data_IF_180781390690
#
_entry.id   IF_180781390690
#
_cell.length_a   1.000
_cell.length_b   1.000
_cell.length_c   1.000
_cell.angle_alpha   90.00
_cell.angle_beta   90.00
_cell.angle_gamma   90.00
#
_symmetry.space_group_name_H-M   'P 1'
#
loop_
_entity.id
_entity.type
_entity.pdbx_description
1 polymer ?
#
# COMPACT_ATOMS: atom_id res chain seq x y z
N UNK A 1 -1.42 -6.14 7.72
CA UNK A 1 -1.78 -7.14 6.80
C UNK A 1 -0.83 -7.12 5.98
N UNK A 2 -0.13 -8.27 5.18
CA UNK A 2 0.85 -8.46 4.39
C UNK A 2 0.24 -9.00 3.26
N UNK A 3 0.65 -8.40 2.28
CA UNK A 3 0.19 -8.99 0.99
C UNK A 3 1.03 -9.65 0.04
N UNK A 4 1.54 -10.99 0.27
CA UNK A 4 2.21 -11.77 -0.29
C UNK A 4 1.84 -11.11 -1.87
N UNK A 5 3.31 -11.42 -2.72
CA UNK A 5 3.27 -11.26 -3.84
C UNK A 5 2.87 -9.92 -4.43
N UNK A 6 2.61 -8.87 -3.27
CA UNK A 6 1.95 -7.76 -3.71
C UNK A 6 2.33 -6.82 -5.18
N UNK A 7 3.73 -6.57 -5.61
CA UNK A 7 4.16 -6.04 -6.73
C UNK A 7 3.71 -6.78 -8.24
N UNK A 8 3.24 -8.44 -8.11
CA UNK A 8 3.26 -9.62 -9.11
C UNK A 8 1.32 -9.17 -9.55
N UNK A 9 0.54 -8.29 -8.44
CA UNK A 9 -0.66 -8.51 -8.61
C UNK A 9 -0.64 -6.81 -9.82
N UNK A 10 0.24 -5.93 -10.18
CA UNK A 10 -0.24 -4.67 -10.77
C UNK A 10 0.98 -5.14 -11.91
N UNK A 11 0.14 -4.60 -13.01
CA UNK A 11 0.65 -4.34 -14.42
C UNK A 11 1.96 -3.36 -14.09
N UNK A 12 2.94 -3.26 -15.00
CA UNK A 12 4.04 -2.11 -14.79
C UNK A 12 3.67 -1.28 -16.40
N UNK A 13 3.17 0.37 -16.21
CA UNK A 13 2.45 0.89 -17.38
C UNK A 13 4.08 1.19 -18.17
N UNK A 14 5.53 1.22 -17.58
CA UNK A 14 6.55 1.58 -18.10
C UNK A 14 7.14 0.24 -19.07
N UNK A 15 7.40 0.56 -20.14
CA UNK A 15 8.39 -0.55 -20.70
C UNK A 15 9.46 -0.67 -20.11
N UNK A 16 9.99 -2.02 -19.26
CA UNK A 16 10.75 -2.45 -18.69
C UNK A 16 11.25 -3.93 -19.21
N UNK A 17 13.16 -3.68 -19.75
CA UNK A 17 13.73 -5.10 -20.00
C UNK A 17 14.38 -5.30 -18.87
N UNK A 18 14.65 -6.45 -18.80
CA UNK A 18 15.73 -7.07 -17.73
C UNK A 18 16.66 -8.28 -18.39
N UNK A 19 17.76 -8.31 -18.06
CA UNK A 19 18.72 -9.73 -18.85
C UNK A 19 18.22 -10.91 -18.16
N UNK A 20 18.21 -12.01 -19.09
CA UNK A 20 17.52 -13.03 -18.66
C UNK A 20 18.25 -13.56 -17.30
N UNK A 21 17.36 -14.50 -16.68
CA UNK A 21 18.04 -14.79 -14.77
C UNK A 21 18.56 -15.93 -15.42
N UNK A 22 19.51 -16.05 -14.31
CA UNK A 22 20.42 -17.28 -13.99
C UNK A 22 19.01 -18.48 -13.82
N UNK A 23 19.38 -19.36 -14.96
CA UNK A 23 18.11 -20.84 -14.85
C UNK A 23 17.68 -20.20 -16.12
N UNK A 24 16.76 -19.36 -16.54
CA UNK A 24 16.25 -19.20 -17.74
C UNK A 24 17.51 -18.87 -19.22
N UNK A 25 18.48 -18.96 -19.32
CA UNK A 25 19.34 -18.88 -20.15
C UNK A 25 19.18 -19.52 -21.04
N UNK A 26 18.55 -19.40 -22.19
CA UNK A 26 19.09 -19.86 -23.23
C UNK A 26 20.18 -19.70 -24.73
N UNK A 27 21.24 -20.55 -24.71
CA UNK A 27 22.32 -20.49 -25.46
C UNK A 27 22.15 -20.08 -27.03
N UNK A 28 21.05 -20.03 -27.20
CA UNK A 28 20.67 -19.78 -29.15
C UNK A 28 19.70 -18.43 -28.45
N UNK A 29 19.66 -17.99 -27.40
CA UNK A 29 19.07 -16.37 -27.21
C UNK A 29 19.78 -15.58 -26.54
N UNK A 30 20.87 -15.77 -26.14
CA UNK A 30 21.59 -15.54 -24.97
C UNK A 30 21.85 -13.90 -25.13
N UNK A 31 21.65 -13.57 -26.18
CA UNK A 31 21.58 -11.95 -26.93
C UNK A 31 19.84 -11.12 -26.52
N UNK A 32 18.98 -11.88 -26.15
CA UNK A 32 17.72 -11.50 -25.76
C UNK A 32 17.70 -10.74 -24.63
N UNK A 33 16.68 -10.05 -24.41
CA UNK A 33 16.25 -9.10 -23.18
C UNK A 33 14.92 -9.75 -22.59
N UNK A 34 14.38 -9.94 -21.61
CA UNK A 34 12.83 -10.26 -20.99
C UNK A 34 12.29 -9.14 -20.91
N UNK A 35 10.67 -8.85 -21.43
CA UNK A 35 10.04 -7.63 -21.15
C UNK A 35 9.50 -8.08 -19.82
N UNK A 36 9.03 -7.32 -18.38
CA UNK A 36 8.32 -7.09 -17.38
C UNK A 36 7.08 -6.42 -18.08
N UNK A 37 6.19 -7.41 -17.68
CA UNK A 37 5.00 -7.25 -17.87
C UNK A 37 4.31 -6.83 -16.54
N UNK A 38 4.72 -7.35 -15.35
CA UNK A 38 4.35 -7.52 -14.03
C UNK A 38 5.32 -6.60 -13.31
N UNK A 39 4.85 -5.99 -12.29
CA UNK A 39 5.81 -4.99 -11.41
C UNK A 39 6.65 -5.93 -10.73
N UNK A 40 8.08 -6.09 -10.20
CA UNK A 40 8.68 -7.10 -9.79
C UNK A 40 9.29 -5.85 -8.42
N UNK A 41 9.80 -6.66 -7.38
CA UNK A 41 10.38 -5.81 -6.90
C UNK A 41 11.61 -5.42 -6.92
N UNK A 42 12.25 -4.32 -6.48
CA UNK A 42 13.44 -4.00 -6.53
C UNK A 42 13.50 -2.34 -7.63
N UNK A 43 12.27 -3.12 -8.55
CA UNK A 43 12.02 -1.76 -9.23
C UNK A 43 11.76 -0.48 -9.15
N UNK A 44 12.13 0.71 -9.24
CA UNK A 44 11.79 2.09 -8.39
C UNK A 44 10.39 2.01 -8.80
N UNK A 45 9.63 1.64 -9.54
CA UNK A 45 8.42 2.32 -9.67
C UNK A 45 7.39 0.99 -9.55
N UNK A 46 7.61 0.48 -9.16
CA UNK A 46 6.87 -0.95 -8.49
C UNK A 46 6.20 -0.28 -7.42
N UNK A 47 6.72 0.00 -5.98
CA UNK A 47 6.18 0.82 -4.94
C UNK A 47 4.96 1.36 -5.00
N UNK A 48 5.36 2.66 -6.13
CA UNK A 48 4.57 3.63 -6.27
C UNK A 48 3.16 2.92 -7.21
N UNK A 49 3.11 1.98 -8.32
CA UNK A 49 2.30 1.47 -8.94
C UNK A 49 1.30 0.42 -7.88
N UNK A 50 2.08 -0.48 -7.10
CA UNK A 50 1.46 -1.23 -6.35
C UNK A 50 0.61 -0.24 -5.19
N UNK A 51 1.26 0.98 -4.67
CA UNK A 51 0.64 2.10 -3.99
C UNK A 51 -0.74 2.61 -4.49
N UNK A 52 -1.04 2.75 -5.65
CA UNK A 52 -2.00 2.98 -6.65
C UNK A 52 -3.20 2.10 -6.38
N UNK A 53 -2.91 0.83 -6.75
CA UNK A 53 -3.52 0.11 -7.18
C UNK A 53 -4.60 -0.29 -5.42
N UNK A 54 -3.66 -0.42 -4.57
CA UNK A 54 -4.10 -0.15 -2.96
C UNK A 54 -5.29 0.90 -2.79
N UNK A 55 -4.50 2.15 -3.18
CA UNK A 55 -5.21 3.43 -2.97
C UNK A 55 -7.05 3.68 -3.90
N UNK A 56 -6.58 3.09 -5.04
CA UNK A 56 -7.99 3.08 -5.75
C UNK A 56 -8.75 1.63 -4.76
N UNK A 57 -8.74 0.92 -5.15
CA UNK A 57 -9.25 -0.75 -4.27
C UNK A 57 -9.91 0.33 -2.98
N UNK A 58 -9.06 1.10 -2.04
CA UNK A 58 -10.01 2.00 -0.99
C UNK A 58 -10.62 2.64 -1.21
N UNK A 59 -10.63 3.51 -2.07
CA UNK A 59 -11.45 4.32 -2.41
C UNK A 59 -12.86 3.71 -3.22
N UNK A 60 -12.62 3.04 -3.89
CA UNK A 60 -13.89 1.86 -4.33
C UNK A 60 -14.85 1.58 -3.24
N UNK A 61 -13.88 1.26 -2.61
CA UNK A 61 -14.81 0.48 -1.23
C UNK A 61 -15.12 2.19 -0.46
N UNK A 62 -15.19 3.20 -0.76
CA UNK A 62 -15.79 4.07 0.05
C UNK A 62 -15.19 4.76 1.25
N UNK A 63 -13.66 4.24 1.13
CA UNK A 63 -12.39 4.98 1.97
C UNK A 63 -12.42 6.47 0.91
N UNK A 64 -12.14 7.69 2.38
CA UNK A 64 -11.53 8.77 1.84
C UNK A 64 -10.13 9.12 1.94
N UNK A 65 -9.56 9.50 0.97
CA UNK A 65 -7.94 9.78 1.23
C UNK A 65 -7.97 10.59 2.08
N UNK A 66 -6.64 10.85 3.01
CA UNK A 66 -6.54 11.86 4.01
C UNK A 66 -5.81 12.57 3.41
N UNK A 67 -6.08 14.19 3.57
CA UNK A 67 -5.84 15.58 2.96
C UNK A 67 -3.98 15.61 2.75
N UNK A 68 -3.80 15.33 4.42
CA UNK A 68 -2.34 15.34 4.95
C UNK A 68 -1.48 14.45 4.34
N UNK A 69 -1.95 13.17 5.13
CA UNK A 69 -1.51 12.07 4.96
C UNK A 69 -2.07 11.52 3.37
N UNK A 70 -1.77 11.12 2.56
CA UNK A 70 -1.84 10.45 1.12
C UNK A 70 -2.00 8.61 1.61
N UNK A 71 -1.29 8.58 2.63
CA UNK A 71 -1.52 6.77 3.07
C UNK A 71 -2.03 6.68 4.15
N UNK A 72 -2.98 7.31 4.63
CA UNK A 72 -3.79 7.21 5.68
C UNK A 72 -5.42 7.27 4.63
N UNK A 73 -6.48 6.52 5.03
CA UNK A 73 -7.26 6.59 4.59
C UNK A 73 -8.56 6.52 5.80
N UNK A 74 -9.80 7.05 5.80
CA UNK A 74 -11.17 6.43 6.58
C UNK A 74 -11.68 6.22 6.10
N UNK A 75 -12.95 5.43 6.92
CA UNK A 75 -14.05 4.97 6.21
C UNK A 75 -15.19 5.58 7.22
N UNK A 76 -16.48 6.38 7.01
CA UNK A 76 -17.46 6.37 8.16
C UNK A 76 -18.27 5.00 8.35
N UNK A 77 -18.80 4.21 9.50
CA UNK A 77 -20.26 3.72 9.26
C UNK A 77 -20.96 3.72 10.55
N UNK A 78 -22.00 4.34 10.30
CA UNK A 78 -22.82 5.09 11.41
C UNK A 78 -21.83 5.93 12.40
N UNK A 79 -21.80 5.02 13.70
CA UNK A 79 -20.95 6.24 14.32
C UNK A 79 -19.37 5.65 14.45
N UNK A 80 -19.38 4.70 13.97
CA UNK A 80 -18.18 3.91 13.94
C UNK A 80 -17.11 4.77 13.08
N UNK A 81 -14.99 4.60 12.88
CA UNK A 81 -14.19 4.75 11.71
C UNK A 81 -13.25 3.77 11.72
N UNK A 82 -13.34 3.54 10.79
CA UNK A 82 -12.59 2.72 10.14
C UNK A 82 -11.10 3.59 9.67
N UNK A 83 -10.00 3.04 9.92
CA UNK A 83 -8.74 3.90 9.84
C UNK A 83 -8.11 2.92 8.44
N UNK A 84 -7.33 3.14 7.56
CA UNK A 84 -6.86 2.19 7.01
C UNK A 84 -5.39 3.07 6.74
N UNK A 85 -4.65 2.34 6.88
CA UNK A 85 -3.04 3.13 6.74
C UNK A 85 -1.81 2.05 5.62
N UNK A 86 -1.62 2.67 4.55
CA UNK A 86 -0.82 1.66 3.81
C UNK A 86 0.56 2.24 3.81
N UNK A 87 1.63 1.16 4.15
CA UNK A 87 3.04 0.93 4.07
C UNK A 87 3.88 -0.01 3.63
N UNK A 88 3.83 0.55 2.20
CA UNK A 88 4.52 -0.21 1.37
C UNK A 88 3.55 -1.36 0.37
N UNK A 89 4.08 -2.74 1.52
CA UNK A 89 3.28 -3.92 1.01
C UNK A 89 2.53 -4.30 2.12
N UNK A 90 2.46 -3.10 3.37
CA UNK A 90 1.88 -3.58 4.39
C UNK A 90 0.38 -2.45 4.25
N UNK A 91 -0.81 -3.12 4.50
CA UNK A 91 -2.17 -2.17 5.16
C UNK A 91 -2.33 -2.60 6.83
N UNK A 92 -2.32 -1.37 7.45
CA UNK A 92 -3.22 -2.09 8.92
C UNK A 92 -4.61 -0.95 8.96
N UNK A 93 -5.59 -2.15 9.51
CA UNK A 93 -6.54 -1.38 9.80
C UNK A 93 -6.68 -1.07 11.08
N UNK A 94 -7.33 -0.24 11.73
CA UNK A 94 -8.00 0.31 12.57
C UNK A 94 -8.97 0.48 13.41
N UNK A 95 -9.68 0.27 14.14
CA UNK A 95 -11.45 0.13 14.19
C UNK A 95 -11.11 0.90 15.35
N UNK A 96 -11.61 2.12 15.19
CA UNK A 96 -12.07 3.35 16.39
C UNK A 96 -13.68 3.15 16.64
N UNK A 97 -14.16 2.54 17.49
CA UNK A 97 -15.54 2.67 18.64
C UNK A 97 -15.98 3.49 19.07
N UNK A 98 -16.87 4.61 18.56
CA UNK A 98 -17.35 5.64 19.09
C UNK A 98 -18.61 5.73 20.41
N UNK A 99 -18.26 4.27 20.73
CA UNK A 99 -19.01 3.99 21.93
C UNK A 99 -17.82 3.79 22.88
N UNK A 100 -16.74 4.17 23.20
CA UNK A 100 -15.80 4.63 23.76
C UNK A 100 -15.71 5.88 24.13
N UNK A 101 -16.85 6.36 25.37
CA UNK A 101 -16.89 7.97 25.31
C UNK A 101 -15.40 7.66 26.05
N UNK A 102 -15.08 9.50 25.31
CA UNK A 102 -13.74 9.89 25.51
C UNK A 102 -13.83 10.78 26.59
N UNK A 103 -14.44 9.96 27.74
CA UNK A 103 -14.15 11.27 28.93
C UNK A 103 -13.02 11.45 29.55
N UNK A 104 -12.15 10.69 29.29
CA UNK A 104 -10.36 11.01 29.93
C UNK A 104 -9.06 11.46 28.64
N UNK A 105 -9.41 12.30 27.74
CA UNK A 105 -8.00 12.67 26.44
C UNK A 105 -7.46 13.86 27.35
N UNK A 106 -8.41 14.87 27.61
CA UNK A 106 -8.20 16.22 28.35
C UNK A 106 -6.53 16.15 29.47
N UNK A 107 -7.53 15.32 30.27
CA UNK A 107 -6.47 14.95 31.41
C UNK A 107 -5.23 14.31 30.89
N UNK A 108 -5.12 13.39 30.04
CA UNK A 108 -3.89 12.80 29.84
C UNK A 108 -2.45 13.78 28.97
N UNK A 109 -3.16 14.91 28.18
CA UNK A 109 -1.66 15.57 27.12
C UNK A 109 -1.58 16.28 29.01
N UNK A 110 -2.16 16.71 29.83
CA UNK A 110 -1.31 17.66 30.98
C UNK A 110 -0.43 17.09 32.05
N UNK A 111 -0.34 15.60 31.68
CA UNK A 111 0.70 15.29 33.13
C UNK A 111 1.85 14.88 32.41
N UNK A 112 2.44 15.45 31.61
CA UNK A 112 4.16 14.72 30.81
C UNK A 112 4.51 15.74 30.33
N UNK A 113 4.09 17.15 30.79
CA UNK A 113 4.91 18.48 30.43
C UNK A 113 5.57 19.17 31.98
N UNK A 114 6.44 18.68 32.38
CA UNK A 114 6.92 19.21 33.85
C UNK A 114 8.61 18.60 33.19
#
# INVERSE_FOLDING_TARGET
>A
MDVKSAFLNENISEEVYVCQPLGFGNELLSSYVLKLNKALYGLKQAPRAWYEKQSSFLVENNFIRGKIDSTLFRKVIKDDFIIAQIYVDDIIFLVLLMKVSVKNFPSLCRTNLK
#
